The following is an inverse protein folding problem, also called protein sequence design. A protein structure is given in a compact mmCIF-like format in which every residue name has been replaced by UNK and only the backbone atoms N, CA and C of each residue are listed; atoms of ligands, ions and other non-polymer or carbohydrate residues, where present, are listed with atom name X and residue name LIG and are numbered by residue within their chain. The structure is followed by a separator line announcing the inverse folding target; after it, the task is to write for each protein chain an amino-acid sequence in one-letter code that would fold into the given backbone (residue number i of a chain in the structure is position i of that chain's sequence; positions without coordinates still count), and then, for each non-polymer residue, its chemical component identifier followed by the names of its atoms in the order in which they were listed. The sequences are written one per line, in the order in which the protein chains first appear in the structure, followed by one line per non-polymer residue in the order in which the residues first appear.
data_IF_573594670248
#
_entry.id   IF_573594670248
#
_cell.length_a   1.000
_cell.length_b   1.000
_cell.length_c   1.000
_cell.angle_alpha   90.00
_cell.angle_beta   90.00
_cell.angle_gamma   90.00
#
_symmetry.space_group_name_H-M   'P 1'
#
loop_
_entity.id
_entity.type
_entity.pdbx_description
1 polymer ?
#
# COMPACT_ATOMS: atom_id res chain seq x y z
N UNK A 1 1.24 23.34 0.30
CA UNK A 1 2.25 22.55 0.36
C UNK A 1 3.37 23.08 1.12
N UNK A 2 3.79 22.09 1.53
CA UNK A 2 5.09 22.68 3.04
C UNK A 2 6.41 22.84 2.31
N UNK A 3 7.04 23.74 2.59
CA UNK A 3 8.47 24.21 2.05
C UNK A 3 9.50 23.36 2.91
N UNK A 4 8.96 22.36 4.17
CA UNK A 4 9.82 21.18 4.51
C UNK A 4 9.36 19.59 3.01
N UNK A 5 8.78 20.30 2.77
CA UNK A 5 8.73 18.75 1.76
C UNK A 5 9.75 18.94 0.49
N UNK A 6 10.03 20.16 0.31
CA UNK A 6 10.84 20.97 -0.66
C UNK A 6 12.02 20.93 -0.50
N UNK A 7 12.89 20.97 0.67
CA UNK A 7 14.08 20.96 1.61
C UNK A 7 13.87 19.13 1.51
N UNK A 8 13.09 18.62 1.94
CA UNK A 8 13.60 17.02 1.96
C UNK A 8 13.76 16.26 0.09
N UNK A 9 13.04 16.78 -0.75
CA UNK A 9 13.53 16.19 -2.23
C UNK A 9 14.75 17.00 -2.64
N UNK A 10 15.04 18.26 -2.04
CA UNK A 10 16.79 18.93 -2.19
C UNK A 10 17.57 17.81 -1.78
N UNK A 11 17.35 17.57 -0.32
CA UNK A 11 18.33 16.71 0.20
C UNK A 11 18.18 15.41 -0.57
N UNK A 12 16.71 14.51 -1.10
CA UNK A 12 16.86 13.43 -1.88
C UNK A 12 17.69 13.70 -2.90
N UNK A 13 17.80 14.49 -4.02
CA UNK A 13 18.42 14.67 -4.92
C UNK A 13 19.66 14.74 -5.13
N UNK A 14 20.34 15.54 -3.55
CA UNK A 14 21.94 15.47 -3.40
C UNK A 14 22.19 14.12 -3.14
N UNK A 15 21.78 13.22 -2.53
CA UNK A 15 21.90 12.18 -2.15
C UNK A 15 22.07 11.56 -3.65
N UNK A 16 21.48 11.39 -4.53
CA UNK A 16 21.14 10.72 -6.08
C UNK A 16 22.60 11.02 -6.06
N UNK A 17 22.51 12.19 -6.68
CA UNK A 17 23.93 12.97 -7.23
C UNK A 17 25.16 12.63 -6.85
N UNK A 18 25.15 12.37 -5.63
CA UNK A 18 26.62 11.45 -4.96
C UNK A 18 26.07 10.29 -5.26
N UNK A 19 25.38 9.18 -5.14
CA UNK A 19 25.44 7.89 -5.78
C UNK A 19 25.95 8.13 -7.03
N UNK A 20 25.52 8.99 -7.98
CA UNK A 20 25.58 9.24 -9.33
C UNK A 20 27.02 9.59 -9.73
N UNK A 21 27.51 10.25 -9.17
CA UNK A 21 29.12 10.71 -8.85
C UNK A 21 29.84 9.52 -8.47
N UNK A 22 29.52 8.47 -7.44
CA UNK A 22 30.12 7.40 -7.32
C UNK A 22 29.96 6.06 -8.48
N UNK A 23 28.55 6.07 -9.17
CA UNK A 23 28.53 5.32 -10.24
C UNK A 23 27.30 5.92 -11.34
N UNK A 24 28.32 6.33 -12.27
CA UNK A 24 27.73 7.29 -13.54
C UNK A 24 26.80 6.78 -14.53
N UNK A 25 27.03 5.26 -14.65
CA UNK A 25 25.98 4.06 -15.60
C UNK A 25 25.22 3.57 -14.96
N UNK A 26 24.97 4.16 -13.86
CA UNK A 26 23.20 3.52 -12.95
C UNK A 26 22.25 4.47 -13.94
N UNK A 27 21.33 3.97 -14.77
CA UNK A 27 20.43 4.66 -15.30
C UNK A 27 19.45 4.71 -14.54
N UNK A 28 18.89 3.97 -13.57
CA UNK A 28 17.89 4.24 -12.21
C UNK A 28 18.23 5.30 -11.55
N UNK A 29 19.06 5.40 -10.98
CA UNK A 29 19.92 6.79 -10.51
C UNK A 29 19.89 7.87 -11.28
N UNK A 30 19.85 8.23 -12.78
CA UNK A 30 19.84 8.91 -13.67
C UNK A 30 18.28 9.26 -13.99
N UNK A 31 17.34 8.39 -13.96
CA UNK A 31 15.99 8.33 -14.64
C UNK A 31 15.11 8.86 -12.54
N UNK A 32 15.68 8.42 -11.75
CA UNK A 32 15.10 9.52 -10.07
C UNK A 32 15.80 10.23 -10.30
N UNK A 33 17.04 10.96 -10.53
CA UNK A 33 17.73 12.42 -10.37
C UNK A 33 16.65 13.13 -11.36
N UNK A 34 16.11 12.71 -12.83
CA UNK A 34 15.86 13.61 -13.41
C UNK A 34 13.98 13.61 -12.29
N UNK A 35 13.24 12.51 -12.37
CA UNK A 35 12.03 12.71 -11.48
C UNK A 35 12.02 13.37 -10.52
N UNK A 36 12.76 13.22 -9.35
CA UNK A 36 12.99 14.68 -8.45
C UNK A 36 13.31 16.02 -8.61
N UNK A 37 14.10 16.39 -10.07
CA UNK A 37 13.75 17.96 -10.61
C UNK A 37 12.68 17.70 -10.58
N UNK A 38 11.83 17.34 -11.46
CA UNK A 38 10.50 17.63 -11.91
C UNK A 38 9.65 17.73 -10.81
N UNK A 39 9.89 17.11 -9.69
CA UNK A 39 9.26 17.35 -8.80
C UNK A 39 9.00 18.41 -7.56
N UNK A 40 10.64 18.61 -7.51
CA UNK A 40 11.00 19.97 -7.41
C UNK A 40 10.64 21.34 -7.86
N UNK A 41 10.40 20.68 -9.28
CA UNK A 41 9.90 22.27 -9.76
C UNK A 41 8.70 22.26 -9.86
N UNK A 42 7.86 21.38 -9.75
CA UNK A 42 6.37 21.56 -9.75
C UNK A 42 6.12 21.79 -7.52
N UNK A 43 6.85 21.66 -6.71
CA UNK A 43 6.51 22.37 -5.66
C UNK A 43 6.64 23.30 -5.60
N UNK A 44 7.98 24.23 -6.09
CA UNK A 44 8.40 25.00 -5.77
C UNK A 44 7.35 26.36 -6.66
N UNK A 45 6.66 25.60 -7.97
CA UNK A 45 5.60 25.94 -9.00
C UNK A 45 4.57 26.58 -7.59
N UNK A 46 4.25 25.45 -6.96
CA UNK A 46 2.69 25.15 -6.12
C UNK A 46 3.05 26.74 -4.92
N UNK A 47 3.99 26.28 -4.25
CA UNK A 47 4.82 27.46 -3.01
C UNK A 47 4.77 28.55 -3.83
N UNK A 48 5.17 29.23 -4.57
CA UNK A 48 5.10 30.34 -5.64
C UNK A 48 3.78 31.41 -5.75
N UNK A 49 2.77 30.05 -6.01
CA UNK A 49 1.19 30.44 -5.83
C UNK A 49 1.03 30.47 -5.26
N UNK A 50 1.13 29.65 -3.98
CA UNK A 50 0.62 29.89 -2.30
C UNK A 50 1.40 30.89 -1.63
N UNK A 51 2.52 31.88 -2.30
CA UNK A 51 2.98 32.66 -1.73
C UNK A 51 3.05 34.10 -2.21
N UNK A 52 2.21 34.35 -3.31
CA UNK A 52 1.79 35.34 -3.52
C UNK A 52 0.59 35.67 -3.34
N UNK A 53 0.75 37.24 -2.47
CA UNK A 53 -0.42 37.89 -2.22
C UNK A 53 -1.37 38.64 -3.55
N UNK A 54 -3.08 38.49 -3.11
CA UNK A 54 -3.91 38.85 -3.95
C UNK A 54 -3.96 40.51 -4.71
N UNK A 55 -3.74 40.51 -5.47
CA UNK A 55 -3.83 41.88 -6.19
C UNK A 55 -3.38 41.10 -7.40
N UNK A 56 -4.44 42.13 -8.02
CA UNK A 56 -5.27 42.87 -9.06
C UNK A 56 -6.91 43.19 -8.98
N UNK A 57 -7.45 43.97 -8.48
CA UNK A 57 -8.33 44.31 -8.27
C UNK A 57 -9.05 45.15 -9.56
N UNK A 58 -9.84 44.83 -10.67
CA UNK A 58 -10.32 45.79 -11.15
C UNK A 58 -12.11 45.78 -11.41
N UNK A 59 -12.37 46.57 -10.11
CA UNK A 59 -13.49 46.90 -9.73
C UNK A 59 -13.77 48.53 -9.93
N UNK A 60 -14.53 48.70 -10.90
CA UNK A 60 -14.73 50.20 -11.39
C UNK A 60 -16.33 49.60 -11.44
N UNK A 61 -16.93 50.90 -10.61
CA UNK A 61 -18.00 50.99 -10.47
C UNK A 61 -18.41 52.59 -11.07
N UNK A 62 -19.72 52.59 -12.06
CA UNK A 62 -20.14 53.42 -11.80
C UNK A 62 -20.00 54.77 -13.22
N UNK A 63 -20.94 55.43 -13.79
CA UNK A 63 -22.11 55.46 -13.57
C UNK A 63 -23.36 56.01 -14.77
N UNK A 64 -24.77 55.29 -13.90
CA UNK A 64 -26.28 56.03 -14.22
C UNK A 64 -26.65 56.36 -15.65
N UNK A 65 -27.23 55.02 -16.00
CA UNK A 65 -28.81 55.72 -16.80
C UNK A 65 -29.51 55.04 -16.16
N UNK A 66 -30.90 56.06 -16.10
CA UNK A 66 -31.78 56.09 -15.43
C UNK A 66 -32.91 55.13 -15.52
N UNK A 67 -34.34 54.99 -15.06
CA UNK A 67 -35.70 54.50 -15.58
C UNK A 67 -36.04 53.39 -15.58
N UNK A 68 -36.91 52.39 -14.92
CA UNK A 68 -37.99 52.70 -14.12
C UNK A 68 -38.46 51.72 -13.40
N UNK A 69 -39.29 52.49 -12.35
CA UNK A 69 -40.54 51.79 -11.60
C UNK A 69 -41.02 50.57 -11.93
N UNK A 70 -41.25 49.54 -11.01
CA UNK A 70 -42.60 48.69 -10.99
C UNK A 70 -42.10 47.85 -9.78
N UNK A 71 -43.72 47.37 -8.99
CA UNK A 71 -43.59 46.90 -8.05
C UNK A 71 -43.63 45.46 -7.90
N UNK A 72 -42.94 44.81 -6.78
CA UNK A 72 -42.43 43.47 -6.56
C UNK A 72 -43.83 42.22 -6.29
N UNK A 73 -43.58 41.64 -7.53
CA UNK A 73 -44.43 40.77 -7.91
C UNK A 73 -43.29 39.26 -8.09
N UNK A 74 -43.52 38.27 -6.87
CA UNK A 74 -43.04 36.86 -7.10
C UNK A 74 -43.52 36.19 -8.40
N UNK A 75 -42.42 35.90 -9.23
CA UNK A 75 -43.01 34.44 -10.20
C UNK A 75 -41.77 33.53 -9.37
N UNK A 76 -42.15 32.13 -9.17
CA UNK A 76 -42.57 31.22 -10.26
C UNK A 76 -41.80 29.92 -10.49
N UNK A 77 -41.64 28.52 -9.87
CA UNK A 77 -41.39 27.58 -10.36
C UNK A 77 -41.45 27.55 -11.83
N UNK A 78 -40.30 27.64 -12.00
CA UNK A 78 -40.31 27.00 -13.26
C UNK A 78 -38.67 25.51 -13.08
N UNK A 79 -39.47 24.04 -13.26
CA UNK A 79 -39.14 23.16 -14.13
C UNK A 79 -37.54 23.09 -14.44
N UNK A 80 -36.88 21.48 -13.60
CA UNK A 80 -35.98 21.27 -13.42
C UNK A 80 -35.12 21.24 -14.79
N UNK A 81 -34.26 21.64 -14.99
CA UNK A 81 -32.98 21.76 -15.51
C UNK A 81 -31.82 20.35 -14.91
N UNK A 82 -31.22 19.50 -15.57
CA UNK A 82 -31.25 18.26 -15.30
C UNK A 82 -29.90 18.18 -14.11
N UNK A 83 -30.13 17.47 -13.46
CA UNK A 83 -29.19 17.32 -12.10
C UNK A 83 -27.86 17.77 -12.01
N UNK A 84 -27.47 17.96 -13.28
CA UNK A 84 -26.23 18.64 -13.10
C UNK A 84 -25.78 20.06 -13.79
N UNK A 85 -26.70 20.43 -14.03
CA UNK A 85 -26.71 21.80 -14.86
C UNK A 85 -26.81 23.08 -13.44
N UNK A 86 -27.14 22.24 -12.39
CA UNK A 86 -27.08 23.53 -11.06
C UNK A 86 -25.83 23.18 -10.53
N UNK A 87 -24.43 22.78 -10.63
CA UNK A 87 -23.73 22.28 -9.91
C UNK A 87 -22.62 23.12 -10.59
N UNK A 88 -22.04 23.69 -9.08
CA UNK A 88 -20.98 24.92 -9.19
C UNK A 88 -19.82 24.49 -8.66
N UNK A 89 -18.59 25.58 -8.96
CA UNK A 89 -17.49 25.26 -8.50
C UNK A 89 -17.46 25.40 -7.00
N UNK A 90 -16.82 24.02 -6.61
CA UNK A 90 -16.80 23.48 -5.15
C UNK A 90 -17.99 22.56 -4.30
N UNK A 91 -18.27 22.62 -5.48
CA UNK A 91 -20.05 21.49 -5.18
C UNK A 91 -19.36 19.98 -5.29
N UNK A 92 -19.84 19.00 -4.42
CA UNK A 92 -19.57 17.46 -4.94
C UNK A 92 -20.29 16.69 -5.77
N UNK A 93 -19.81 16.23 -6.48
CA UNK A 93 -20.47 15.63 -7.65
C UNK A 93 -19.88 13.93 -8.34
N UNK A 94 -20.61 13.54 -8.90
CA UNK A 94 -20.25 11.91 -9.35
C UNK A 94 -19.76 12.00 -10.82
N UNK A 95 -18.69 11.84 -10.90
CA UNK A 95 -17.76 11.90 -11.92
C UNK A 95 -17.97 10.52 -12.75
N UNK A 96 -17.54 10.70 -14.17
CA UNK A 96 -17.34 9.21 -15.05
C UNK A 96 -15.95 9.35 -15.41
N UNK A 97 -15.25 8.49 -14.84
CA UNK A 97 -13.49 8.32 -14.87
C UNK A 97 -13.64 7.59 -16.59
N UNK A 98 -12.54 8.57 -17.41
CA UNK A 98 -12.44 7.98 -18.63
C UNK A 98 -11.47 6.74 -18.60
N UNK A 99 -10.61 6.03 -17.57
CA UNK A 99 -10.51 5.19 -17.85
C UNK A 99 -10.99 3.98 -18.29
N UNK A 100 -12.40 3.56 -16.80
CA UNK A 100 -13.45 2.72 -16.50
C UNK A 100 -14.60 3.14 -17.29
N UNK A 101 -15.07 3.88 -17.28
CA UNK A 101 -15.96 4.48 -17.51
C UNK A 101 -17.15 4.57 -16.76
N UNK A 102 -16.21 4.39 -14.97
CA UNK A 102 -17.27 4.28 -13.63
C UNK A 102 -17.69 5.40 -12.94
N UNK A 103 -18.46 5.48 -12.23
CA UNK A 103 -18.78 6.88 -11.23
C UNK A 103 -17.79 6.76 -10.11
N UNK A 104 -17.38 7.75 -10.17
CA UNK A 104 -16.51 8.16 -8.83
C UNK A 104 -16.53 9.13 -8.03
N UNK A 105 -16.77 9.56 -6.88
CA UNK A 105 -16.96 10.68 -5.91
C UNK A 105 -15.94 12.14 -6.85
N UNK A 106 -16.40 12.95 -6.51
CA UNK A 106 -15.34 13.93 -7.25
C UNK A 106 -15.72 15.46 -6.57
N UNK A 107 -14.75 16.44 -6.84
CA UNK A 107 -14.91 17.58 -6.34
C UNK A 107 -15.26 18.93 -7.94
N UNK A 108 -16.09 19.31 -8.04
CA UNK A 108 -16.03 20.69 -9.31
C UNK A 108 -14.97 21.57 -8.59
N UNK A 109 -13.75 21.63 -9.38
CA UNK A 109 -12.47 22.80 -9.07
C UNK A 109 -13.18 24.16 -9.66
N UNK A 110 -13.61 24.10 -10.77
CA UNK A 110 -14.23 24.81 -12.32
C UNK A 110 -15.05 24.62 -12.90
N UNK A 111 -16.04 25.76 -13.34
CA UNK A 111 -16.53 25.50 -14.41
C UNK A 111 -16.75 26.68 -15.27
N UNK A 112 -16.86 26.12 -16.35
CA UNK A 112 -16.19 27.30 -17.77
C UNK A 112 -17.55 26.60 -18.98
N UNK A 113 -16.99 27.71 -20.63
CA UNK A 113 -17.77 27.17 -21.34
C UNK A 113 -19.41 28.22 -21.38
N UNK A 114 -20.15 28.05 -22.55
CA UNK A 114 -21.16 28.44 -22.57
C UNK A 114 -22.53 27.97 -21.60
N UNK A 115 -23.44 28.37 -21.32
CA UNK A 115 -24.61 28.24 -20.56
C UNK A 115 -25.24 26.61 -21.71
N UNK A 116 -24.87 26.59 -23.34
CA UNK A 116 -25.32 25.40 -23.64
C UNK A 116 -25.05 24.19 -23.62
N UNK A 117 -22.93 24.69 -23.57
CA UNK A 117 -22.03 23.87 -23.45
C UNK A 117 -21.14 23.68 -22.41
N UNK A 118 -21.79 23.60 -21.48
CA UNK A 118 -20.97 23.75 -20.12
C UNK A 118 -19.84 22.61 -19.95
N UNK A 119 -18.81 22.90 -19.19
CA UNK A 119 -17.49 21.56 -18.91
C UNK A 119 -17.07 22.02 -17.56
N UNK A 120 -16.81 21.24 -16.79
CA UNK A 120 -16.57 21.10 -15.53
C UNK A 120 -15.19 20.36 -15.67
N UNK A 121 -14.23 21.17 -14.90
CA UNK A 121 -13.07 20.59 -13.79
C UNK A 121 -13.16 19.86 -12.73
N UNK A 122 -12.75 18.56 -12.72
CA UNK A 122 -13.13 17.78 -11.35
C UNK A 122 -11.62 17.07 -10.99
N UNK A 123 -11.56 17.01 -9.25
CA UNK A 123 -11.20 16.17 -8.87
C UNK A 123 -11.72 15.16 -8.49
N UNK A 124 -10.78 13.66 -8.64
CA UNK A 124 -11.54 12.60 -8.01
C UNK A 124 -11.25 12.38 -6.60
N UNK A 125 -12.01 11.96 -5.69
CA UNK A 125 -11.65 12.28 -3.80
C UNK A 125 -11.35 10.77 -3.88
N UNK A 126 -9.60 10.89 -3.24
CA UNK A 126 -9.13 9.51 -2.94
C UNK A 126 -7.98 9.49 -4.05
N UNK A 127 -8.05 10.20 -5.31
CA UNK A 127 -6.64 10.38 -6.54
C UNK A 127 -6.77 11.73 -6.72
N UNK A 128 -5.73 12.33 -7.24
CA UNK A 128 -5.01 13.61 -7.20
C UNK A 128 -5.62 13.53 -8.90
N UNK A 129 -6.31 13.06 -9.28
CA UNK A 129 -6.59 13.08 -10.80
C UNK A 129 -7.66 13.83 -11.14
N UNK A 130 -7.35 15.37 -12.20
CA UNK A 130 -8.33 16.12 -12.54
C UNK A 130 -8.94 15.70 -13.95
N UNK A 131 -9.84 15.72 -14.29
CA UNK A 131 -10.20 15.42 -15.81
C UNK A 131 -11.41 16.72 -16.02
N UNK A 132 -11.38 16.77 -17.46
CA UNK A 132 -12.86 17.46 -18.28
C UNK A 132 -13.59 17.06 -18.62
N UNK A 133 -14.87 17.25 -17.79
CA UNK A 133 -16.13 16.85 -18.54
C UNK A 133 -17.14 17.61 -18.81
N UNK A 134 -17.69 17.07 -19.21
CA UNK A 134 -18.92 17.86 -19.76
C UNK A 134 -20.52 17.30 -18.51
N UNK A 135 -21.29 18.33 -19.02
CA UNK A 135 -22.67 18.21 -18.06
C UNK A 135 -23.13 16.71 -18.02
N UNK A 136 -23.09 15.71 -19.21
CA UNK A 136 -23.74 14.45 -19.42
C UNK A 136 -22.58 13.46 -18.36
N UNK A 137 -21.53 14.04 -18.52
CA UNK A 137 -20.69 12.75 -17.23
C UNK A 137 -20.55 12.83 -16.09
N UNK A 138 -21.38 14.20 -15.76
CA UNK A 138 -21.75 14.71 -14.08
C UNK A 138 -22.96 14.15 -13.79
N UNK A 139 -23.18 13.49 -12.23
CA UNK A 139 -24.08 13.42 -11.77
C UNK A 139 -23.91 14.57 -10.25
N UNK A 140 -25.31 14.95 -9.75
CA UNK A 140 -25.41 15.14 -8.88
C UNK A 140 -24.94 14.08 -6.92
N UNK A 141 -24.03 14.55 -6.26
CA UNK A 141 -23.96 13.74 -5.05
C UNK A 141 -25.69 13.66 -4.46
N UNK A 142 -26.05 12.52 -3.74
CA UNK A 142 -26.95 12.37 -3.27
C UNK A 142 -26.63 12.80 -1.52
N UNK A 143 -27.82 12.96 -0.86
CA UNK A 143 -27.44 13.49 0.22
C UNK A 143 -26.96 13.18 1.37
N UNK A 144 -27.39 12.17 1.15
CA UNK A 144 -26.61 9.97 2.06
C UNK A 144 -25.18 9.60 2.11
N UNK A 145 -24.39 10.54 0.76
CA UNK A 145 -22.88 10.21 0.77
C UNK A 145 -23.09 8.91 -0.17
N UNK A 146 -21.87 8.89 -1.24
CA UNK A 146 -21.39 8.03 -2.07
C UNK A 146 -21.34 6.94 -1.31
N UNK A 147 -22.07 5.63 -1.70
CA UNK A 147 -22.63 4.41 -1.51
C UNK A 147 -21.46 3.48 -2.02
N UNK A 148 -21.23 3.54 -3.18
CA UNK A 148 -20.12 2.94 -3.82
C UNK A 148 -21.22 2.83 -5.17
N UNK A 149 -20.44 1.97 -6.46
CA UNK A 149 -21.05 1.75 -7.31
C UNK A 149 -21.92 0.37 -7.41
N UNK A 150 -21.62 -0.55 -6.41
CA UNK A 150 -21.84 -1.77 -5.79
C UNK A 150 -23.22 -1.41 -4.76
N UNK A 151 -23.18 -0.43 -4.10
CA UNK A 151 -24.89 -0.32 -3.19
C UNK A 151 -26.15 0.27 -3.79
N UNK A 152 -25.78 0.76 -4.71
CA UNK A 152 -27.30 1.73 -5.32
C UNK A 152 -28.29 0.79 -6.01
N UNK A 153 -27.46 -0.51 -6.47
CA UNK A 153 -28.15 -1.70 -6.93
C UNK A 153 -29.46 -2.33 -6.29
N UNK A 154 -28.19 -2.45 -4.82
CA UNK A 154 -29.24 -3.18 -3.54
C UNK A 154 -30.07 -1.81 -2.83
N UNK A 155 -30.60 -0.73 -2.85
CA UNK A 155 -31.26 -0.07 -2.24
C UNK A 155 -32.64 -0.33 -2.64
N UNK A 156 -33.50 -1.37 -2.87
CA UNK A 156 -35.10 -1.69 -2.82
C UNK A 156 -35.66 -3.11 -2.50
N UNK A 157 -34.48 -3.63 -1.98
CA UNK A 157 -34.54 -4.88 -1.12
C UNK A 157 -34.30 -5.00 0.56
N UNK A 158 -35.52 -4.87 0.61
CA UNK A 158 -35.99 -5.30 2.61
C UNK A 158 -34.65 -6.47 2.93
N UNK A 159 -33.79 -6.14 3.93
CA UNK A 159 -32.72 -7.00 4.43
C UNK A 159 -33.43 -8.68 4.65
N UNK A 160 -33.44 -9.49 3.54
CA UNK A 160 -34.12 -10.55 4.39
C UNK A 160 -33.29 -10.98 5.00
N UNK A 161 -34.12 -12.25 5.84
CA UNK A 161 -33.19 -12.86 7.57
C UNK A 161 -32.23 -13.58 6.68
N UNK A 162 -32.20 -14.49 5.48
CA UNK A 162 -31.91 -15.28 5.00
C UNK A 162 -29.92 -14.79 4.57
N UNK A 163 -29.85 -13.39 4.66
CA UNK A 163 -28.30 -12.85 4.20
C UNK A 163 -27.72 -12.63 5.26
N UNK A 164 -28.56 -12.46 6.43
CA UNK A 164 -27.86 -12.38 8.13
C UNK A 164 -27.73 -14.05 8.41
N UNK A 165 -28.22 -14.70 8.21
CA UNK A 165 -27.84 -15.68 8.40
C UNK A 165 -26.47 -16.65 7.47
N UNK A 166 -25.87 -15.86 6.21
CA UNK A 166 -24.95 -16.48 5.56
C UNK A 166 -24.09 -15.98 6.28
N UNK A 167 -23.91 -14.63 6.55
CA UNK A 167 -23.04 -13.38 7.53
C UNK A 167 -22.68 -14.19 8.13
N UNK A 168 -23.83 -14.79 9.52
CA UNK A 168 -23.48 -15.23 10.94
C UNK A 168 -22.90 -16.72 10.61
N UNK A 169 -23.04 -17.55 9.13
CA UNK A 169 -22.45 -18.73 8.85
C UNK A 169 -20.88 -18.35 8.33
N UNK A 170 -20.50 -17.69 8.02
CA UNK A 170 -19.76 -17.38 7.61
C UNK A 170 -17.92 -16.70 8.80
N UNK A 171 -19.12 -15.68 9.34
CA UNK A 171 -18.33 -15.22 11.04
C UNK A 171 -17.96 -16.46 11.41
N UNK A 172 -18.53 -17.53 11.74
CA UNK A 172 -18.67 -18.89 12.25
C UNK A 172 -17.63 -19.62 12.31
N UNK A 173 -17.56 -19.69 10.70
CA UNK A 173 -16.55 -20.43 9.74
C UNK A 173 -15.07 -19.62 10.45
N UNK A 174 -15.02 -18.08 9.91
CA UNK A 174 -13.40 -17.68 10.21
C UNK A 174 -13.00 -17.54 11.56
N UNK A 175 -14.10 -17.22 12.53
CA UNK A 175 -13.73 -17.78 13.98
C UNK A 175 -13.31 -19.17 14.39
N UNK A 176 -13.68 -19.79 13.97
CA UNK A 176 -13.88 -21.53 13.78
C UNK A 176 -11.74 -21.81 13.34
N UNK A 177 -11.75 -20.94 12.27
CA UNK A 177 -10.60 -21.25 11.70
C UNK A 177 -9.23 -20.34 12.46
N UNK A 178 -9.54 -19.21 12.99
CA UNK A 178 -8.96 -18.72 13.76
C UNK A 178 -8.48 -18.94 15.22
N UNK A 179 -9.51 -19.74 15.86
CA UNK A 179 -9.38 -20.94 17.10
C UNK A 179 -8.36 -22.24 16.70
N UNK A 180 -9.12 -23.03 15.81
CA UNK A 180 -7.81 -23.84 15.35
C UNK A 180 -6.36 -23.27 14.68
N UNK A 181 -5.94 -22.22 14.30
CA UNK A 181 -4.76 -21.84 14.22
C UNK A 181 -4.66 -21.46 15.06
N UNK A 182 -5.03 -20.46 16.41
CA UNK A 182 -4.04 -20.05 17.25
C UNK A 182 -4.10 -21.67 18.58
N UNK A 183 -5.06 -22.67 18.08
CA UNK A 183 -4.55 -23.63 18.82
C UNK A 183 -3.56 -24.39 18.47
N UNK A 184 -3.14 -24.53 17.45
CA UNK A 184 -2.07 -25.40 16.72
C UNK A 184 -1.20 -24.46 17.09
N UNK A 185 -0.52 -23.06 16.99
CA UNK A 185 0.03 -22.00 17.02
C UNK A 185 0.80 -22.07 19.07
N UNK A 186 -0.51 -22.60 19.83
CA UNK A 186 0.04 -22.69 21.53
C UNK A 186 0.91 -24.04 21.40
N UNK A 187 0.72 -25.20 20.57
CA UNK A 187 0.72 -26.24 20.71
C UNK A 187 2.50 -26.28 20.17
N UNK A 188 2.91 -25.38 18.96
CA UNK A 188 4.00 -24.83 18.81
C UNK A 188 4.96 -24.43 19.91
N UNK A 189 4.59 -23.21 20.29
CA UNK A 189 5.29 -22.65 21.20
C UNK A 189 5.22 -23.95 22.42
N UNK A 190 4.86 -24.42 23.10
CA UNK A 190 4.68 -25.64 24.09
C UNK A 190 5.82 -26.68 23.86
N UNK A 191 6.06 -26.77 22.23
CA UNK A 191 7.03 -27.66 21.96
C UNK A 191 8.85 -26.96 21.76
N UNK A 192 8.47 -25.77 21.68
CA UNK A 192 9.82 -25.07 21.34
C UNK A 192 10.23 -24.80 23.11
N UNK A 193 9.16 -24.62 23.56
CA UNK A 193 9.87 -24.61 25.51
C UNK A 193 10.11 -25.49 26.00
N UNK A 194 9.90 -26.89 25.25
CA UNK A 194 9.64 -27.86 25.70
C UNK A 194 11.41 -27.74 25.21
N UNK A 195 12.05 -28.22 24.12
CA UNK A 195 12.83 -27.93 23.43
C UNK A 195 14.11 -27.04 23.90
N UNK A 196 13.80 -25.89 24.54
CA UNK A 196 14.43 -24.93 25.02
C UNK A 196 15.12 -25.60 26.37
N UNK A 197 13.92 -26.11 27.52
CA UNK A 197 14.16 -26.58 28.55
C UNK A 197 15.15 -28.25 28.51
N UNK A 198 14.91 -28.98 27.59
CA UNK A 198 15.96 -29.99 27.15
C UNK A 198 17.12 -29.32 27.19
N UNK A 199 17.45 -28.39 26.03
CA UNK A 199 18.53 -27.52 25.98
C UNK A 199 19.23 -26.98 27.22
N UNK A 200 18.60 -26.41 27.67
CA UNK A 200 19.02 -25.88 29.10
C UNK A 200 19.48 -26.81 30.29
N UNK A 201 18.86 -28.14 30.44
CA UNK A 201 19.10 -29.06 30.99
C UNK A 201 20.02 -29.67 30.49
N UNK A 202 20.27 -29.97 29.25
CA UNK A 202 21.64 -30.29 28.73
C UNK A 202 22.99 -29.90 29.35
N UNK A 203 22.69 -28.31 29.04
CA UNK A 203 23.77 -27.67 29.45
C UNK A 203 24.37 -27.37 30.73
N UNK A 204 23.54 -28.02 31.43
CA UNK A 204 23.51 -28.22 33.35
C UNK A 204 24.20 -29.19 33.61
N UNK A 205 24.19 -30.36 32.60
CA UNK A 205 24.78 -31.47 32.73
C UNK A 205 26.05 -31.85 31.95
N UNK A 206 26.47 -30.86 30.89
CA UNK A 206 27.76 -30.95 30.76
C UNK A 206 27.71 -31.27 29.16
N UNK A 207 26.73 -31.49 29.12
CA UNK A 207 26.58 -32.16 27.57
C UNK A 207 25.96 -31.50 26.45
N UNK A 208 27.10 -31.11 25.73
CA UNK A 208 26.57 -30.16 24.37
C UNK A 208 25.91 -30.52 23.49
N UNK A 209 24.94 -30.48 22.99
CA UNK A 209 24.21 -30.67 21.95
C UNK A 209 24.49 -30.10 20.61
N UNK A 210 25.28 -30.58 19.26
CA UNK A 210 25.73 -30.33 18.68
C UNK A 210 24.76 -29.36 17.60
N UNK A 211 25.43 -27.99 17.35
CA UNK A 211 24.34 -27.05 16.41
C UNK A 211 24.03 -25.80 17.26
N UNK A 212 23.85 -25.80 18.68
CA UNK A 212 23.47 -25.11 18.94
C UNK A 212 24.70 -23.63 19.55
N UNK A 213 25.68 -24.25 20.12
CA UNK A 213 26.35 -23.31 19.90
C UNK A 213 27.44 -22.42 18.95
N UNK A 214 26.48 -22.39 17.59
CA UNK A 214 27.25 -21.82 17.20
C UNK A 214 28.62 -22.20 16.24
N UNK A 215 29.39 -23.04 17.06
CA UNK A 215 30.52 -23.91 16.39
C UNK A 215 30.39 -25.09 15.69
N UNK A 216 30.65 -24.12 14.28
CA UNK A 216 30.23 -25.58 13.22
C UNK A 216 31.67 -26.51 13.69
N UNK A 217 30.70 -28.18 13.20
CA UNK A 217 31.60 -29.31 13.33
C UNK A 217 32.56 -29.17 12.33
N UNK A 218 32.21 -28.34 11.33
CA UNK A 218 33.37 -28.23 10.40
C UNK A 218 34.04 -27.23 10.70
N UNK A 219 34.48 -26.08 11.27
CA UNK A 219 35.02 -24.97 11.63
C UNK A 219 36.56 -25.20 11.15
N UNK A 220 36.77 -24.82 10.07
CA UNK A 220 38.39 -25.14 10.46
C UNK A 220 39.25 -24.28 11.55
N UNK A 221 40.06 -24.53 12.44
CA UNK A 221 40.81 -24.36 13.61
C UNK A 221 41.90 -23.49 12.40
N UNK A 222 41.87 -22.28 13.35
CA UNK A 222 43.02 -21.37 12.88
C UNK A 222 44.25 -21.85 13.07
N UNK A 223 44.75 -23.40 12.77
CA UNK A 223 46.41 -23.33 12.88
C UNK A 223 46.52 -23.76 11.38
N UNK A 224 47.59 -23.42 10.79
CA UNK A 224 47.27 -23.36 9.26
C UNK A 224 48.01 -25.19 8.99
N UNK A 225 47.93 -25.74 9.70
CA UNK A 225 48.37 -27.29 9.51
C UNK A 225 46.62 -28.08 10.23
N UNK A 226 45.43 -27.46 10.37
CA UNK A 226 44.37 -27.69 10.71
C UNK A 226 43.77 -28.87 9.77
N UNK A 227 43.57 -30.17 9.91
CA UNK A 227 43.29 -30.72 8.67
C UNK A 227 41.38 -30.86 9.20
N UNK A 228 40.32 -30.76 8.40
CA UNK A 228 38.97 -30.74 8.61
C UNK A 228 38.22 -32.23 9.27
N UNK A 229 38.58 -32.39 10.48
CA UNK A 229 38.13 -33.44 11.38
C UNK A 229 37.26 -33.16 12.25
N UNK A 230 35.85 -33.91 12.94
CA UNK A 230 35.45 -33.56 13.89
C UNK A 230 36.01 -33.24 15.25
N UNK A 231 35.78 -31.98 15.90
CA UNK A 231 36.76 -31.37 16.45
C UNK A 231 36.03 -31.58 17.64
N UNK A 232 36.78 -32.62 18.62
CA UNK A 232 36.60 -32.56 20.53
C UNK A 232 36.95 -33.88 20.65
N UNK A 233 37.09 -35.18 20.68
CA UNK A 233 38.01 -36.21 20.83
C UNK A 233 39.38 -36.39 20.32
N UNK A 234 40.45 -36.13 20.91
CA UNK A 234 41.78 -35.95 20.42
C UNK A 234 42.33 -37.21 20.17
N UNK A 235 41.60 -37.98 19.56
CA UNK A 235 42.00 -39.10 19.04
C UNK A 235 42.29 -38.81 17.13
N UNK A 236 43.33 -39.47 16.97
CA UNK A 236 43.74 -39.17 15.94
C UNK A 236 42.54 -40.31 14.69
N UNK A 237 42.81 -40.56 13.48
CA UNK A 237 42.20 -41.13 12.62
C UNK A 237 42.22 -42.19 13.09
N UNK A 238 41.70 -43.46 13.42
CA UNK A 238 41.13 -44.97 13.48
C UNK A 238 41.74 -45.41 12.33
N UNK A 239 43.26 -46.10 12.12
CA UNK A 239 43.54 -46.69 11.17
C UNK A 239 42.06 -47.78 11.10
N UNK A 240 42.32 -48.31 9.80
CA UNK A 240 41.13 -49.23 9.18
C UNK A 240 41.48 -50.77 9.07
N UNK A 241 41.51 -51.00 10.28
CA UNK A 241 41.90 -52.10 10.19
C UNK A 241 41.53 -53.43 9.14
N UNK A 242 42.13 -53.40 8.39
CA UNK A 242 41.55 -54.51 7.15
C UNK A 242 41.15 -55.80 7.77
N UNK A 243 39.67 -55.85 7.15
CA UNK A 243 38.68 -56.90 7.40
C UNK A 243 39.04 -58.39 6.79
N UNK A 244 39.49 -58.75 8.05
CA UNK A 244 39.90 -60.53 8.12
C UNK A 244 38.72 -61.03 7.20
N UNK A 245 39.18 -61.65 6.06
CA UNK A 245 38.37 -62.66 5.57
C UNK A 245 38.36 -64.13 6.06
N UNK A 246 36.78 -64.45 6.73
CA UNK A 246 37.20 -65.51 7.50
C UNK A 246 36.72 -66.29 6.53
N UNK A 247 37.61 -67.25 6.46
CA UNK A 247 37.93 -68.99 6.26
C UNK A 247 36.78 -69.92 6.50
N UNK A 248 35.44 -70.32 6.12
CA UNK A 248 34.86 -70.97 6.50
C UNK A 248 35.30 -72.30 5.90
N UNK A 249 35.46 -73.06 6.72
CA UNK A 249 36.14 -74.77 6.68
C UNK A 249 35.19 -75.59 6.34
N UNK A 250 34.64 -76.23 5.23
CA UNK A 250 33.71 -76.72 4.91
C UNK A 250 33.84 -78.63 5.24
N UNK A 251 33.79 -78.38 6.85
CA UNK A 251 33.64 -79.65 7.21
C UNK A 251 32.79 -79.84 8.37
N UNK A 252 31.52 -79.95 8.52
CA UNK A 252 30.30 -80.30 9.22
C UNK A 252 29.54 -80.13 8.21
N UNK A 253 29.39 -81.51 7.51
CA UNK A 253 28.58 -81.94 6.31
C UNK A 253 28.18 -83.44 6.50
N UNK A 254 27.83 -84.05 7.78
CA UNK A 254 28.13 -86.02 7.76
C UNK A 254 27.00 -85.92 8.99
N UNK A 255 25.79 -85.95 9.34
CA UNK A 255 25.32 -86.80 9.82
C UNK A 255 23.94 -86.86 8.64
#
# INVERSE_FOLDING_TARGET
MDRKELETFQVQLSQVELALASDPENEELTALRSELKELISLTETALAQAEAPASSTSNATAPASRSASGTPHPPRSKQPAGPAASLQAGDECLAKYSGDGQWYPARITSVGGSDERRVFNVVFKGYNSTELLDASALKPMPAGGWKGQHAAAAGKRRLTQEEEEERERKKKKNEKKLEVRAAKAKEQNNKQAAWQKFAKKSEKKGVVIAGMQGTSIFKTPDNPHGRVGVTGSGKGMTEYASREKHKFSADDAAS
#
